data_IF_139284288793
#
_entry.id   IF_139284288793
#
_cell.length_a   1.000
_cell.length_b   1.000
_cell.length_c   1.000
_cell.angle_alpha   90.00
_cell.angle_beta   90.00
_cell.angle_gamma   90.00
#
_symmetry.space_group_name_H-M   'P 1'
#
loop_
_entity.id
_entity.type
_entity.pdbx_description
1 polymer ?
#
# COMPACT_ATOMS: atom_id res chain seq x y z
N UNK A 1 10.51 21.87 -4.07
CA UNK A 1 9.51 21.64 -5.29
C UNK A 1 10.31 20.04 -5.84
N UNK A 2 9.00 19.76 -6.35
CA UNK A 2 8.77 18.09 -6.58
C UNK A 2 8.91 18.00 -7.55
N UNK A 3 9.51 18.60 -8.75
CA UNK A 3 9.48 18.63 -10.52
C UNK A 3 10.18 17.52 -11.37
N UNK A 4 10.12 16.86 -11.75
CA UNK A 4 10.41 15.92 -11.97
C UNK A 4 10.79 14.93 -11.26
N UNK A 5 9.76 14.78 -10.16
CA UNK A 5 9.94 13.10 -9.35
C UNK A 5 8.27 12.45 -9.15
N UNK A 6 8.74 11.64 -8.91
CA UNK A 6 7.26 10.31 -9.47
C UNK A 6 7.47 9.76 -8.16
N UNK A 7 6.16 9.26 -7.81
CA UNK A 7 5.76 8.78 -6.14
C UNK A 7 4.35 8.06 -6.74
N UNK A 8 4.61 6.44 -6.01
CA UNK A 8 3.90 5.44 -5.85
C UNK A 8 2.96 6.22 -4.54
N UNK A 9 1.69 6.05 -4.51
CA UNK A 9 1.02 5.89 -3.52
C UNK A 9 -0.41 4.58 -3.50
N UNK A 10 0.18 4.11 -2.35
CA UNK A 10 -0.83 2.96 -2.04
C UNK A 10 -1.99 3.49 -0.88
N UNK A 11 -2.66 2.16 -0.81
CA UNK A 11 -3.78 2.61 0.68
C UNK A 11 -4.83 3.57 0.49
N UNK A 12 -4.76 4.39 -0.95
CA UNK A 12 -6.04 5.43 -1.05
C UNK A 12 -7.05 4.76 -0.17
N UNK A 13 -7.66 5.13 0.41
CA UNK A 13 -8.97 3.94 1.19
C UNK A 13 -10.56 5.36 0.54
N UNK A 14 -10.10 6.27 0.79
CA UNK A 14 -11.40 7.07 -0.07
C UNK A 14 -10.44 8.64 0.02
N UNK A 15 -11.53 9.82 -0.48
CA UNK A 15 -11.04 11.42 -0.13
C UNK A 15 -10.56 11.97 0.90
N UNK A 16 -11.08 11.50 1.74
CA UNK A 16 -10.13 12.01 3.27
C UNK A 16 -9.33 10.73 3.74
N UNK A 17 -8.60 9.95 3.07
CA UNK A 17 -7.71 8.95 3.74
C UNK A 17 -6.45 10.43 3.72
N UNK A 18 -5.23 10.03 4.65
CA UNK A 18 -3.93 10.56 4.77
C UNK A 18 -3.30 10.05 3.28
N UNK A 19 -3.02 9.30 2.96
CA UNK A 19 -2.46 8.62 1.65
C UNK A 19 -3.16 9.99 0.31
N UNK A 20 -4.41 10.00 0.21
CA UNK A 20 -4.62 10.61 -0.97
C UNK A 20 -4.67 12.48 -0.63
N UNK A 21 -4.40 12.71 0.89
CA UNK A 21 -3.45 14.20 1.12
C UNK A 21 -2.19 14.24 0.68
N UNK A 22 -1.17 13.46 1.46
CA UNK A 22 -0.10 13.42 1.09
C UNK A 22 0.01 13.12 -0.65
N UNK A 23 -0.68 12.36 -1.92
CA UNK A 23 -1.17 12.78 -3.36
C UNK A 23 -1.18 14.09 -4.15
N UNK A 24 -1.89 15.09 -3.37
CA UNK A 24 -2.60 16.09 -3.48
C UNK A 24 -1.43 17.11 -2.89
N UNK A 25 -0.58 16.61 -1.86
CA UNK A 25 0.49 17.87 -1.36
C UNK A 25 1.57 17.83 -2.70
N UNK A 26 2.28 16.00 -3.16
CA UNK A 26 2.64 15.94 -3.93
C UNK A 26 2.95 16.79 -5.23
N UNK A 27 1.84 16.83 -5.95
CA UNK A 27 1.01 17.42 -7.21
C UNK A 27 1.17 18.94 -6.65
N UNK A 28 0.43 19.53 -5.92
CA UNK A 28 1.10 20.71 -5.79
C UNK A 28 2.49 21.04 -5.20
N UNK A 29 3.23 20.70 -4.99
CA UNK A 29 4.56 20.53 -5.47
C UNK A 29 5.38 20.69 -6.47
N UNK A 30 4.84 20.18 -7.74
CA UNK A 30 5.28 20.07 -8.90
C UNK A 30 5.67 18.20 -8.95
N UNK A 31 5.24 17.41 -8.27
CA UNK A 31 5.64 15.99 -8.75
C UNK A 31 4.33 15.56 -9.49
N UNK A 32 5.43 14.08 -9.51
CA UNK A 32 3.82 12.93 -10.21
C UNK A 32 3.58 11.81 -9.13
N UNK A 33 2.08 11.26 -9.56
CA UNK A 33 1.83 10.50 -8.55
C UNK A 33 1.55 9.07 -9.58
N UNK A 34 1.43 8.06 -9.38
CA UNK A 34 1.00 6.98 -9.34
C UNK A 34 0.06 6.19 -8.51
N UNK A 35 -1.35 6.27 -8.25
CA UNK A 35 -2.32 5.72 -7.47
C UNK A 35 -2.95 4.15 -7.81
N UNK A 36 -2.64 3.35 -6.47
CA UNK A 36 -2.94 2.14 -6.60
C UNK A 36 -4.06 1.75 -5.99
N UNK A 37 -5.20 0.66 -6.32
CA UNK A 37 -6.52 0.30 -5.98
C UNK A 37 -6.17 -1.26 -5.80
N UNK A 38 -6.78 -2.07 -5.27
CA UNK A 38 -7.08 -2.96 -5.18
C UNK A 38 -8.39 -3.26 -5.90
N UNK A 39 -8.46 -4.34 -7.23
CA UNK A 39 -8.85 -4.29 -8.51
C UNK A 39 -9.16 -5.80 -9.30
N UNK A 40 -9.77 -6.21 -9.52
CA UNK A 40 -9.57 -7.37 -10.51
C UNK A 40 -8.64 -7.74 -11.66
N UNK A 41 -7.38 -8.59 -11.55
CA UNK A 41 -6.47 -9.11 -12.30
C UNK A 41 -6.67 -9.51 -13.00
N UNK A 42 -5.60 -10.23 -13.73
CA UNK A 42 -5.76 -11.66 -14.30
C UNK A 42 -4.85 -12.94 -13.66
N UNK A 43 -4.50 -12.19 -12.68
CA UNK A 43 -3.82 -13.36 -11.04
C UNK A 43 -5.19 -13.76 -10.55
N UNK A 44 -6.17 -12.91 -10.25
CA UNK A 44 -7.31 -13.74 -9.66
C UNK A 44 -7.95 -14.69 -10.28
N UNK A 45 -7.46 -16.29 -10.31
CA UNK A 45 -8.06 -17.05 -11.01
C UNK A 45 -9.37 -17.84 -10.16
N UNK A 46 -9.22 -18.35 -9.20
CA UNK A 46 -10.21 -18.53 -8.41
C UNK A 46 -11.31 -18.03 -7.61
N UNK A 47 -11.66 -16.89 -8.41
CA UNK A 47 -12.66 -15.77 -7.53
C UNK A 47 -14.46 -16.21 -7.98
N UNK A 48 -15.63 -16.57 -7.02
CA UNK A 48 -16.50 -16.52 -7.50
C UNK A 48 -16.86 -15.00 -8.62
N UNK A 49 -18.10 -15.09 -8.96
CA UNK A 49 -18.48 -14.19 -9.91
C UNK A 49 -18.50 -12.81 -8.90
N UNK A 50 -19.56 -13.33 -8.01
CA UNK A 50 -19.89 -12.18 -6.92
C UNK A 50 -18.21 -11.26 -6.18
N UNK A 51 -17.36 -12.00 -6.24
CA UNK A 51 -16.22 -11.12 -5.75
C UNK A 51 -15.65 -10.70 -6.95
N UNK A 52 -15.63 -11.35 -8.35
CA UNK A 52 -15.10 -10.42 -9.28
C UNK A 52 -15.66 -9.14 -9.42
N UNK A 53 -17.09 -8.91 -9.75
CA UNK A 53 -17.83 -8.03 -10.21
C UNK A 53 -17.61 -6.78 -8.85
N UNK A 54 -17.49 -7.37 -7.32
CA UNK A 54 -16.91 -6.59 -6.24
C UNK A 54 -15.63 -5.81 -6.54
N UNK A 55 -14.50 -6.87 -7.50
CA UNK A 55 -13.04 -6.03 -7.18
C UNK A 55 -13.37 -5.25 -8.43
N UNK A 56 -14.39 -5.61 -9.56
CA UNK A 56 -14.30 -4.58 -11.08
C UNK A 56 -14.42 -3.08 -10.06
N UNK A 57 -15.81 -3.30 -9.72
CA UNK A 57 -16.43 -2.09 -9.47
C UNK A 57 -16.07 -1.18 -8.34
N UNK A 58 -15.08 -2.06 -7.76
CA UNK A 58 -14.38 -1.23 -6.33
C UNK A 58 -13.38 -0.49 -6.63
N UNK A 59 -12.67 -0.83 -8.02
CA UNK A 59 -11.48 -0.74 -8.80
C UNK A 59 -12.00 0.97 -9.35
N UNK A 60 -13.34 0.26 -10.30
CA UNK A 60 -13.66 1.64 -11.13
C UNK A 60 -14.52 2.98 -10.35
N UNK A 61 -14.78 2.83 -9.37
CA UNK A 61 -15.07 3.53 -8.07
C UNK A 61 -14.18 4.53 -7.12
N UNK A 62 -12.67 3.40 -7.32
CA UNK A 62 -11.74 4.38 -7.00
C UNK A 62 -11.14 5.23 -7.52
N UNK A 63 -11.19 4.32 -9.25
CA UNK A 63 -10.66 5.65 -10.05
C UNK A 63 -10.98 6.38 -10.71
N UNK A 64 -12.28 6.52 -10.39
CA UNK A 64 -13.30 8.01 -10.01
C UNK A 64 -12.98 8.98 -9.32
N UNK A 65 -12.97 8.24 -7.89
CA UNK A 65 -12.68 8.79 -6.85
C UNK A 65 -10.98 9.87 -7.32
N UNK A 66 -10.34 9.49 -7.09
CA UNK A 66 -8.73 9.47 -7.82
C UNK A 66 -9.06 10.92 -8.77
N UNK A 67 -9.81 10.19 -9.65
CA UNK A 67 -9.88 11.50 -10.90
C UNK A 67 -10.57 12.76 -10.37
N UNK A 68 -11.75 12.81 -9.56
CA UNK A 68 -12.07 13.86 -8.85
C UNK A 68 -11.48 14.57 -7.99
N UNK A 69 -10.16 13.82 -7.41
CA UNK A 69 -9.39 14.56 -6.09
C UNK A 69 -8.16 14.82 -6.97
N UNK A 70 -7.48 14.38 -8.00
CA UNK A 70 -6.30 14.64 -8.25
C UNK A 70 -6.43 14.48 -9.80
N UNK A 71 -7.45 14.98 -10.41
CA UNK A 71 -7.17 14.77 -12.07
C UNK A 71 -6.92 13.63 -12.88
N UNK A 72 -5.77 14.09 -14.00
CA UNK A 72 -5.70 12.57 -14.62
C UNK A 72 -4.29 11.87 -14.52
N UNK A 73 -4.40 11.55 -13.11
CA UNK A 73 -3.15 10.81 -12.93
C UNK A 73 -3.14 9.51 -13.48
N UNK A 74 -2.32 8.47 -13.19
CA UNK A 74 -1.64 7.12 -13.27
C UNK A 74 -2.59 6.48 -12.05
N UNK A 75 -3.56 5.26 -12.49
CA UNK A 75 -3.61 4.62 -11.46
C UNK A 75 -3.56 3.13 -11.91
N UNK A 76 -3.40 2.51 -11.04
CA UNK A 76 -2.76 0.70 -11.48
C UNK A 76 -3.69 0.34 -10.19
N UNK A 77 -4.00 -1.42 -10.69
CA UNK A 77 -4.48 -2.39 -10.11
C UNK A 77 -3.28 -3.02 -8.75
N UNK A 78 -2.96 -3.47 -7.80
CA UNK A 78 -2.38 -3.42 -7.03
C UNK A 78 -2.98 -4.42 -5.80
N UNK A 79 -2.85 -5.70 -5.99
CA UNK A 79 -3.47 -6.66 -4.76
C UNK A 79 -2.25 -7.30 -4.12
N UNK A 80 -1.97 -6.43 -3.25
CA UNK A 80 -0.55 -6.86 -2.26
C UNK A 80 -0.46 -8.07 -1.94
N UNK A 81 -1.67 -9.30 -1.94
CA UNK A 81 -1.85 -10.49 -1.18
C UNK A 81 -1.75 -11.64 -2.42
N UNK A 82 -0.69 -11.08 -3.86
CA UNK A 82 -0.42 -11.89 -4.69
C UNK A 82 0.56 -11.49 -5.42
N UNK A 83 1.62 -12.52 -5.18
CA UNK A 83 3.31 -12.34 -5.86
C UNK A 83 3.24 -11.96 -7.22
N UNK A 84 2.40 -12.58 -7.82
CA UNK A 84 2.48 -12.33 -9.32
C UNK A 84 1.78 -11.32 -9.99
N UNK A 85 0.48 -11.08 -8.92
CA UNK A 85 0.49 -9.37 -9.41
C UNK A 85 0.91 -8.06 -9.09
N UNK A 86 2.10 -8.13 -7.76
CA UNK A 86 2.78 -7.17 -7.68
C UNK A 86 4.32 -7.41 -8.90
N UNK A 87 4.62 -8.42 -9.21
CA UNK A 87 5.74 -8.53 -9.68
C UNK A 87 5.19 -8.20 -11.37
N UNK A 88 3.81 -9.00 -11.82
CA UNK A 88 3.45 -7.94 -12.99
C UNK A 88 3.49 -6.43 -13.16
N UNK A 89 2.57 -5.86 -11.77
CA UNK A 89 2.87 -4.33 -11.73
C UNK A 89 4.25 -3.60 -12.07
N UNK A 90 4.91 -4.51 -10.92
CA UNK A 90 6.75 -3.69 -10.85
C UNK A 90 7.09 -3.23 -12.40
N UNK A 91 7.04 -4.90 -13.16
CA UNK A 91 7.37 -4.78 -14.45
C UNK A 91 7.12 -4.39 -15.59
N UNK A 92 5.39 -3.99 -15.51
CA UNK A 92 4.86 -2.74 -16.44
C UNK A 92 5.10 -1.49 -16.42
N UNK A 93 5.62 -0.95 -14.91
CA UNK A 93 6.14 0.00 -14.70
C UNK A 93 7.79 0.09 -15.28
N UNK A 94 8.37 -0.87 -15.36
CA UNK A 94 9.61 -0.95 -15.88
C UNK A 94 9.70 -0.99 -17.49
N UNK A 95 8.81 -1.84 -17.94
CA UNK A 95 8.91 -1.97 -19.21
C UNK A 95 7.85 -0.26 -20.26
N UNK A 96 7.09 0.81 -19.01
CA UNK A 96 7.26 1.78 -19.60
C UNK A 96 8.61 3.11 -18.97
N UNK A 97 9.61 2.34 -18.44
CA UNK A 97 10.57 3.27 -17.79
C UNK A 97 10.62 4.12 -16.77
N UNK A 98 9.28 3.83 -16.42
CA UNK A 98 9.45 4.40 -14.99
C UNK A 98 10.03 4.67 -14.03
N UNK A 99 10.38 5.51 -13.42
CA UNK A 99 11.55 6.14 -12.33
C UNK A 99 10.46 6.61 -10.86
N UNK A 100 11.02 6.15 -9.82
CA UNK A 100 9.91 6.34 -8.80
C UNK A 100 11.41 7.05 -7.72
N UNK A 101 10.94 8.01 -7.41
CA UNK A 101 11.41 9.42 -6.25
C UNK A 101 11.33 8.60 -4.63
N UNK A 102 10.25 7.61 -4.68
CA UNK A 102 9.96 6.81 -3.46
C UNK A 102 8.47 6.63 -3.66
N UNK A 103 7.94 5.73 -2.22
CA UNK A 103 6.65 5.33 -2.39
C UNK A 103 5.84 5.61 -1.07
N UNK A 104 4.71 5.73 -0.95
CA UNK A 104 3.84 5.69 0.32
C UNK A 104 3.20 4.14 0.49
N UNK A 105 3.90 3.50 1.46
CA UNK A 105 3.09 2.50 2.25
C UNK A 105 1.97 2.64 3.22
N UNK A 106 0.62 2.79 2.19
CA UNK A 106 -0.62 3.64 3.58
C UNK A 106 -1.80 2.14 3.58
N UNK A 107 -1.04 1.02 3.49
CA UNK A 107 -2.22 -0.01 3.22
C UNK A 107 -2.12 -0.30 4.62
N UNK A 108 -3.58 -1.33 4.91
CA UNK A 108 -4.01 -1.96 6.25
C UNK A 108 -5.41 -2.51 5.85
N UNK A 109 -5.44 -3.84 6.32
CA UNK A 109 -6.49 -4.59 6.47
C UNK A 109 -6.82 -5.50 7.72
N UNK A 110 -7.67 -5.35 8.09
CA UNK A 110 -8.09 -6.16 9.30
C UNK A 110 -9.57 -7.21 9.27
N UNK A 111 -9.06 -8.31 9.23
CA UNK A 111 -10.54 -9.18 9.17
C UNK A 111 -11.64 -9.15 10.25
N UNK A 112 -10.50 -8.84 11.33
CA UNK A 112 -11.24 -9.01 12.89
C UNK A 112 -11.94 -7.56 13.24
N UNK A 113 -12.08 -6.54 12.51
CA UNK A 113 -12.41 -5.38 13.12
C UNK A 113 -13.61 -5.37 11.81
N UNK A 114 -15.26 -5.76 12.50
CA UNK A 114 -16.64 -5.57 11.49
C UNK A 114 -17.51 -4.68 12.26
N UNK A 115 -18.40 -3.86 11.41
CA UNK A 115 -19.34 -2.96 12.17
C UNK A 115 -18.88 -2.53 13.11
N UNK A 116 -17.66 -1.60 13.65
CA UNK A 116 -17.13 -0.84 14.71
C UNK A 116 -16.73 -1.47 15.50
N UNK A 117 -16.92 -2.87 15.49
CA UNK A 117 -16.55 -3.97 16.72
C UNK A 117 -15.04 -4.45 16.25
N UNK A 118 -14.30 -4.47 17.38
CA UNK A 118 -12.92 -5.48 17.17
C UNK A 118 -13.18 -7.00 17.84
N UNK A 119 -12.77 -7.91 17.81
CA UNK A 119 -12.75 -9.12 17.77
C UNK A 119 -11.65 -9.32 19.30
N UNK A 120 -12.26 -9.95 19.97
CA UNK A 120 -10.89 -10.12 21.17
C UNK A 120 -9.52 -10.62 20.83
N UNK A 121 -8.61 -10.37 21.34
CA UNK A 121 -6.92 -10.62 20.75
C UNK A 121 -7.62 -12.11 21.20
N UNK A 122 -7.65 -12.97 22.16
CA UNK A 122 -7.63 -14.01 22.26
C UNK A 122 -8.57 -15.41 21.73
N UNK A 123 -9.45 -14.53 20.58
CA UNK A 123 -10.33 -15.31 19.78
C UNK A 123 -10.05 -15.23 18.45
N UNK A 124 -8.55 -14.09 17.82
CA UNK A 124 -8.19 -14.11 16.58
C UNK A 124 -7.37 -15.19 16.48
N UNK A 125 -8.14 -15.82 15.22
CA UNK A 125 -7.65 -17.09 14.75
C UNK A 125 -5.85 -16.87 13.79
N UNK A 126 -5.38 -18.25 13.69
CA UNK A 126 -4.01 -17.89 13.57
C UNK A 126 -4.34 -17.14 11.85
N UNK A 127 -5.51 -17.56 11.24
CA UNK A 127 -5.43 -16.97 9.54
C UNK A 127 -5.97 -15.56 9.64
N UNK A 128 -6.82 -15.34 10.46
CA UNK A 128 -7.18 -13.76 10.76
C UNK A 128 -5.61 -13.42 11.22
N UNK A 129 -4.85 -13.72 12.05
CA UNK A 129 -3.88 -13.14 12.56
C UNK A 129 -2.28 -12.62 11.41
N UNK A 130 -2.23 -14.26 10.36
CA UNK A 130 -1.36 -13.92 9.54
C UNK A 130 -2.33 -13.08 7.91
N UNK A 131 -3.39 -13.19 8.12
CA UNK A 131 -3.68 -12.61 6.99
C UNK A 131 -3.21 -10.78 7.43
N UNK A 132 -3.69 -10.70 8.33
CA UNK A 132 -3.38 -8.78 8.48
C UNK A 132 -2.04 -8.64 8.59
N UNK A 133 -0.97 -9.62 9.14
CA UNK A 133 0.08 -9.39 9.21
C UNK A 133 0.82 -9.11 7.67
N UNK A 134 0.67 -10.18 6.93
CA UNK A 134 0.77 -10.11 5.63
C UNK A 134 0.53 -9.19 4.52
N UNK A 135 -1.20 -8.80 4.67
CA UNK A 135 -1.40 -7.30 4.08
C UNK A 135 -0.90 -5.91 4.60
N UNK A 136 -1.08 -5.63 6.29
CA UNK A 136 -0.22 -4.61 6.72
C UNK A 136 0.72 -4.49 7.01
N UNK A 137 1.49 -5.03 7.06
CA UNK A 137 2.88 -5.06 7.46
C UNK A 137 4.07 -6.05 6.53
N UNK A 138 4.09 -7.24 6.04
CA UNK A 138 4.96 -7.78 5.51
C UNK A 138 4.91 -7.20 3.78
N UNK A 139 3.58 -6.68 3.20
CA UNK A 139 3.17 -6.63 1.90
C UNK A 139 4.35 -4.97 1.96
N UNK A 140 4.97 -4.57 2.32
CA UNK A 140 6.29 -3.44 2.49
C UNK A 140 7.55 -4.39 2.50
N UNK A 141 8.09 -5.58 2.48
CA UNK A 141 9.12 -6.04 2.14
C UNK A 141 8.93 -6.73 1.11
N UNK A 142 7.50 -7.15 0.26
CA UNK A 142 7.40 -7.48 -1.00
C UNK A 142 7.40 -6.35 -2.38
N UNK A 143 6.58 -5.27 -1.99
CA UNK A 143 6.36 -4.37 -2.52
C UNK A 143 7.57 -3.91 -3.00
N UNK A 144 8.82 -3.67 -1.54
CA UNK A 144 10.00 -3.22 -2.02
C UNK A 144 10.85 -3.89 -2.79
N UNK A 145 10.68 -5.42 -2.72
CA UNK A 145 11.34 -6.71 -2.98
C UNK A 145 11.11 -6.27 -4.70
N UNK A 146 9.99 -5.99 -5.19
CA UNK A 146 9.52 -6.01 -6.33
C UNK A 146 9.74 -4.90 -7.33
N UNK A 147 9.72 -3.43 -7.01
CA UNK A 147 10.36 -2.79 -7.11
C UNK A 147 11.75 -2.42 -7.29
N UNK A 148 12.19 -2.61 -6.19
CA UNK A 148 14.23 -3.10 -6.67
C UNK A 148 14.64 -4.44 -7.46
N UNK A 149 13.39 -5.28 -7.34
CA UNK A 149 14.14 -6.41 -8.57
C UNK A 149 14.05 -5.73 -9.83
N UNK A 150 13.01 -4.61 -10.35
CA UNK A 150 12.80 -4.01 -11.89
C UNK A 150 13.37 -2.73 -12.16
N UNK A 151 14.41 -2.42 -11.02
CA UNK A 151 15.30 -1.04 -10.78
C UNK A 151 14.08 -0.05 -10.95
N UNK A 152 13.00 0.15 -10.45
CA UNK A 152 11.84 0.94 -9.98
C UNK A 152 12.16 2.39 -9.36
N UNK A 153 12.69 1.84 -7.95
CA UNK A 153 12.98 2.70 -7.08
C UNK A 153 14.89 3.50 -7.58
N UNK A 154 14.89 4.60 -7.74
CA UNK A 154 15.69 5.13 -7.79
C UNK A 154 16.69 5.51 -6.63
N UNK A 155 18.15 5.31 -6.89
CA UNK A 155 19.39 6.00 -6.03
C UNK A 155 18.84 7.13 -5.36
N UNK A 156 18.86 7.21 -3.82
CA UNK A 156 17.98 8.76 -3.36
C UNK A 156 16.46 8.34 -3.14
N UNK A 157 15.85 7.64 -3.51
CA UNK A 157 14.10 7.32 -3.67
C UNK A 157 14.26 6.86 -1.71
N UNK A 158 12.96 7.88 -1.65
CA UNK A 158 12.21 7.76 -0.05
C UNK A 158 11.42 6.49 -0.27
N UNK A 159 11.24 5.56 1.18
CA UNK A 159 10.33 4.51 1.36
C UNK A 159 9.29 5.27 2.66
N UNK A 160 8.14 4.93 2.49
CA UNK A 160 7.24 5.99 3.69
C UNK A 160 6.20 4.91 4.38
N UNK A 161 6.13 4.72 5.29
CA UNK A 161 5.03 3.78 5.16
C UNK A 161 3.89 4.42 6.87
N UNK A 162 2.62 4.08 6.69
CA UNK A 162 1.80 5.05 7.51
C UNK A 162 1.79 4.28 8.58
N UNK A 163 1.95 4.28 10.11
CA UNK A 163 1.53 3.83 11.05
C UNK A 163 0.47 4.67 12.06
N UNK A 164 0.72 4.36 13.18
CA UNK A 164 -0.27 4.58 14.04
C UNK A 164 0.22 4.92 15.68
N UNK A 165 -0.01 5.39 16.88
CA UNK A 165 0.30 4.87 17.88
C UNK A 165 -0.17 4.27 18.77
N UNK A 166 -0.99 3.10 18.07
CA UNK A 166 -1.28 2.03 18.82
C UNK A 166 -0.62 0.88 18.26
N UNK A 167 0.51 1.24 17.75
CA UNK A 167 1.79 0.59 17.42
C UNK A 167 2.43 0.30 18.61
N UNK A 168 2.86 1.54 19.39
CA UNK A 168 3.56 1.37 20.69
C UNK A 168 2.82 1.48 22.10
N UNK A 169 1.44 1.45 22.11
CA UNK A 169 0.65 1.74 22.97
C UNK A 169 -0.59 1.36 22.92
N UNK A 170 -1.61 0.97 24.09
CA UNK A 170 -3.16 0.68 23.93
C UNK A 170 -3.65 2.17 24.05
N UNK A 171 -4.27 2.50 23.09
CA UNK A 171 -5.29 3.29 22.53
C UNK A 171 -6.78 2.95 23.39
N UNK A 172 -7.88 4.39 23.60
CA UNK A 172 -8.90 4.31 24.04
C UNK A 172 -10.03 3.53 23.50
N UNK A 173 -9.64 3.46 21.58
CA UNK A 173 -9.98 2.67 21.08
C UNK A 173 -9.15 1.21 20.51
N UNK A 174 -9.20 0.56 21.10
CA UNK A 174 -8.21 -0.89 20.96
C UNK A 174 -8.22 -1.52 19.59
N UNK A 175 -7.75 -1.78 18.32
CA UNK A 175 -7.62 -2.44 17.61
C UNK A 175 -6.45 -3.65 17.58
N UNK A 176 -6.59 -3.99 18.51
CA UNK A 176 -5.74 -4.91 18.88
C UNK A 176 -4.94 -5.67 17.54
N UNK A 177 -5.04 -6.71 17.05
CA UNK A 177 -5.20 -7.41 15.99
C UNK A 177 -3.52 -6.36 14.37
N UNK A 178 -4.52 -5.65 14.38
CA UNK A 178 -3.92 -4.18 13.16
C UNK A 178 -2.73 -3.53 14.10
N UNK A 179 -2.94 -3.31 15.57
CA UNK A 179 -1.57 -2.60 16.09
C UNK A 179 -0.82 -3.56 16.13
N UNK A 180 -1.03 -4.77 16.36
CA UNK A 180 0.35 -5.98 16.41
C UNK A 180 1.10 -5.44 15.00
N UNK A 181 0.70 -5.37 14.17
CA UNK A 181 0.83 -5.50 12.50
C UNK A 181 1.61 -4.39 12.02
N UNK A 182 0.82 -2.96 13.10
CA UNK A 182 1.38 -1.89 12.89
C UNK A 182 2.85 -1.42 13.62
N UNK A 183 3.10 -2.19 14.66
CA UNK A 183 4.35 -2.18 15.17
C UNK A 183 5.74 -3.29 14.10
N UNK A 184 4.84 -3.95 14.17
CA UNK A 184 5.36 -4.98 12.96
C UNK A 184 6.40 -4.36 12.01
N UNK A 185 5.00 -3.28 11.26
CA UNK A 185 5.62 -2.38 9.88
C UNK A 185 6.51 -1.32 10.13
N UNK A 186 6.51 -0.68 11.73
CA UNK A 186 7.87 -0.16 12.14
C UNK A 186 8.73 -0.61 12.02
N UNK A 187 8.89 -1.87 13.18
CA UNK A 187 10.41 -2.57 12.86
C UNK A 187 10.90 -2.87 12.01
N UNK A 188 10.03 -3.11 10.57
CA UNK A 188 10.44 -3.77 9.45
C UNK A 188 10.94 -2.36 8.78
N UNK A 189 10.12 -0.81 8.84
CA UNK A 189 10.70 0.02 8.18
C UNK A 189 12.44 0.46 8.95
N UNK A 190 12.80 0.07 9.95
CA UNK A 190 13.90 0.47 10.20
C UNK A 190 14.72 -0.71 9.97
N UNK A 191 14.50 -1.96 9.80
CA UNK A 191 15.18 -2.70 8.93
C UNK A 191 15.49 -2.34 7.47
N UNK A 192 14.45 -1.81 7.19
CA UNK A 192 14.53 -1.83 5.10
C UNK A 192 15.46 -0.32 5.23
N UNK A 193 15.92 0.46 6.10
CA UNK A 193 16.44 1.48 6.24
C UNK A 193 17.97 1.41 6.15
N UNK A 194 17.88 0.21 7.46
CA UNK A 194 19.48 0.06 7.61
C UNK A 194 20.03 -0.95 6.20
N UNK A 195 19.20 -1.94 5.85
CA UNK A 195 19.45 -2.78 4.14
C UNK A 195 20.17 -1.82 3.28
N UNK A 196 18.53 -0.96 2.83
CA UNK A 196 18.58 -0.15 1.55
C UNK A 196 19.48 0.89 1.23
N UNK A 197 19.86 1.35 3.01
CA UNK A 197 20.64 3.06 3.21
C UNK A 197 22.14 2.62 2.74
N UNK A 198 22.46 1.60 3.15
CA UNK A 198 23.15 0.83 2.84
C UNK A 198 23.95 0.47 1.39
N UNK A 199 23.04 -0.01 0.87
CA UNK A 199 23.47 -1.46 -0.67
C UNK A 199 22.77 0.00 -1.37
N UNK A 200 21.96 0.97 -1.44
CA UNK A 200 20.88 1.62 -2.29
C UNK A 200 21.26 3.39 -2.25
N UNK A 201 21.46 3.74 -0.87
CA UNK A 201 20.72 4.72 -0.15
C UNK A 201 19.25 5.19 -0.62
N UNK A 202 18.60 4.34 -0.37
CA UNK A 202 17.46 4.62 -0.27
C UNK A 202 17.02 4.41 1.68
#
# INVERSE_FOLDING_TARGET
>A
MLTNTTFLITGIADKQSLAMYVAKEIIKQGGSVICTGLGLSSHHTNLSEKAKGFLTKNFKDFKKSVFDELGNVSVEILDVTLDENMDSFARNLSKRNVQLNGFLHAIAMDKTIRNKKVKPLLEVTKEEFCDTMDVSAYSLIRLSHYLLKYNILQKGASICSLSYIAAAKVTFHPYRNISIAKAALERITIELADELGRSDNI
#
